data_IF_413536300013
#
_entry.id   IF_413536300013
#
_cell.length_a   1.000
_cell.length_b   1.000
_cell.length_c   1.000
_cell.angle_alpha   90.00
_cell.angle_beta   90.00
_cell.angle_gamma   90.00
#
_symmetry.space_group_name_H-M   'P 1'
#
loop_
_entity.id
_entity.type
_entity.pdbx_description
1 polymer ?
#
# COMPACT_ATOMS: atom_id res chain seq x y z
N UNK A 1 -14.74 -16.29 26.07
CA UNK A 1 -14.14 -14.71 25.37
C UNK A 1 -15.02 -14.68 24.41
N UNK A 2 -15.94 -13.28 24.92
CA UNK A 2 -16.65 -12.37 23.80
C UNK A 2 -16.67 -12.07 23.07
N UNK A 3 -17.18 -11.36 21.91
CA UNK A 3 -16.78 -10.63 20.67
C UNK A 3 -16.26 -9.21 21.28
N UNK A 4 -15.02 -8.63 21.39
CA UNK A 4 -14.65 -7.50 22.09
C UNK A 4 -13.51 -7.94 23.23
N UNK A 5 -13.69 -8.93 23.79
CA UNK A 5 -13.21 -9.01 24.77
C UNK A 5 -11.60 -8.65 24.75
N UNK A 6 -10.68 -8.13 25.39
CA UNK A 6 -9.32 -7.77 25.51
C UNK A 6 -8.94 -8.97 26.96
N UNK A 7 -7.66 -9.46 26.29
CA UNK A 7 -6.78 -9.65 27.46
C UNK A 7 -5.80 -9.46 27.39
N UNK A 8 -5.03 -9.27 28.55
CA UNK A 8 -3.39 -9.14 29.04
C UNK A 8 -2.61 -9.89 29.38
N UNK A 9 -1.64 -10.85 28.79
CA UNK A 9 -0.60 -11.69 29.87
C UNK A 9 0.10 -10.47 30.63
N UNK A 10 0.78 -11.10 31.67
CA UNK A 10 1.13 -10.84 32.69
C UNK A 10 2.47 -10.20 32.32
N UNK A 11 2.65 -8.37 33.03
CA UNK A 11 4.03 -7.93 33.18
C UNK A 11 5.11 -8.46 33.69
N UNK A 12 6.00 -8.65 32.66
CA UNK A 12 7.18 -9.21 33.01
C UNK A 12 8.66 -8.19 33.24
N UNK A 13 9.06 -8.37 34.42
CA UNK A 13 10.12 -7.13 34.57
C UNK A 13 11.11 -8.39 33.61
N UNK A 14 11.74 -8.48 32.94
CA UNK A 14 13.03 -8.56 32.42
C UNK A 14 13.98 -7.45 32.12
N UNK A 15 15.13 -6.96 32.73
CA UNK A 15 16.52 -6.22 32.68
C UNK A 15 15.46 -4.98 32.31
N UNK A 16 14.96 -4.33 33.09
CA UNK A 16 13.91 -3.18 33.45
C UNK A 16 13.02 -2.85 31.67
N UNK A 17 12.74 -3.98 31.44
CA UNK A 17 11.34 -3.21 30.37
C UNK A 17 10.41 -3.89 31.31
N UNK A 18 9.74 -3.35 30.61
CA UNK A 18 8.29 -4.05 30.78
C UNK A 18 7.45 -4.27 29.39
N UNK A 19 7.08 -5.23 29.38
CA UNK A 19 6.00 -5.81 28.00
C UNK A 19 5.08 -6.33 28.53
N UNK A 20 4.13 -6.64 27.21
CA UNK A 20 2.85 -7.62 28.29
C UNK A 20 2.60 -8.08 26.66
N UNK A 21 1.59 -9.20 26.62
CA UNK A 21 0.94 -9.88 25.25
C UNK A 21 -0.44 -9.64 25.76
N UNK A 22 -0.96 -8.74 24.37
CA UNK A 22 -2.66 -8.70 24.41
C UNK A 22 -3.23 -9.31 23.53
N UNK A 23 -4.63 -10.02 23.55
CA UNK A 23 -5.30 -11.02 22.85
C UNK A 23 -6.59 -9.97 22.85
N UNK A 24 -6.88 -9.51 21.60
CA UNK A 24 -8.52 -8.99 21.25
C UNK A 24 -9.11 -10.08 20.11
N UNK A 25 -10.45 -10.45 20.44
CA UNK A 25 -11.51 -11.12 19.44
C UNK A 25 -12.02 -9.77 18.96
N UNK A 26 -12.23 -9.94 17.54
CA UNK A 26 -12.94 -9.04 16.91
C UNK A 26 -13.48 -9.93 15.41
N UNK A 27 -13.61 -9.50 14.43
CA UNK A 27 -13.52 -9.49 13.20
C UNK A 27 -12.89 -10.83 12.74
N UNK A 28 -11.14 -10.74 13.37
CA UNK A 28 -10.16 -11.05 12.97
C UNK A 28 -9.49 -11.45 14.95
N UNK A 29 -8.78 -12.53 15.32
CA UNK A 29 -7.98 -12.56 16.44
C UNK A 29 -6.63 -11.47 16.43
N UNK A 30 -6.74 -10.70 17.36
CA UNK A 30 -5.59 -9.71 17.14
C UNK A 30 -4.54 -9.99 18.08
N UNK A 31 -2.79 -10.44 17.76
CA UNK A 31 -2.44 -10.21 19.21
C UNK A 31 -1.14 -9.41 19.25
N UNK A 32 -1.33 -8.18 20.41
CA UNK A 32 -0.39 -7.28 20.30
C UNK A 32 0.73 -7.39 21.42
N UNK A 33 1.92 -6.75 20.90
CA UNK A 33 3.22 -6.83 21.90
C UNK A 33 3.31 -5.19 22.09
N UNK A 34 3.33 -5.63 23.16
CA UNK A 34 3.68 -4.08 24.08
C UNK A 34 4.73 -3.97 25.04
N UNK A 35 6.09 -3.08 24.38
CA UNK A 35 7.59 -3.37 25.05
C UNK A 35 7.28 -1.83 25.07
N UNK A 36 7.82 -1.67 26.69
CA UNK A 36 7.75 -0.35 27.19
C UNK A 36 9.65 -0.35 27.50
N UNK A 37 10.67 0.33 26.92
CA UNK A 37 11.84 0.27 27.41
C UNK A 37 12.05 1.47 28.19
N UNK A 38 13.30 1.41 28.99
CA UNK A 38 13.47 2.29 30.61
C UNK A 38 13.88 3.51 29.20
N UNK A 39 14.10 4.55 30.08
CA UNK A 39 14.03 5.96 29.85
C UNK A 39 15.77 5.72 29.15
N UNK A 40 15.80 6.21 27.77
CA UNK A 40 17.37 5.94 27.61
C UNK A 40 18.01 5.00 27.48
N UNK A 41 17.15 3.98 26.47
CA UNK A 41 18.54 3.24 26.03
C UNK A 41 18.92 3.21 24.40
N UNK A 42 19.92 2.93 24.13
CA UNK A 42 20.46 2.70 22.94
C UNK A 42 20.96 1.29 22.65
N UNK A 43 19.98 0.86 23.31
CA UNK A 43 20.04 -0.54 23.06
C UNK A 43 18.89 -1.16 22.14
N UNK A 44 19.05 -2.23 20.72
CA UNK A 44 18.60 -2.67 20.16
C UNK A 44 17.63 -3.28 20.61
N UNK A 45 16.55 -3.16 20.48
CA UNK A 45 15.04 -4.23 21.10
C UNK A 45 14.81 -5.07 20.18
N UNK A 46 14.68 -6.21 20.50
CA UNK A 46 14.69 -7.41 19.07
C UNK A 46 12.90 -8.09 19.92
N UNK A 47 12.50 -8.43 19.29
CA UNK A 47 11.30 -9.58 19.35
C UNK A 47 11.55 -10.08 18.57
N UNK A 48 11.62 -12.16 18.88
CA UNK A 48 10.88 -12.69 17.76
C UNK A 48 9.76 -13.13 18.48
N UNK A 49 8.47 -13.55 17.42
CA UNK A 49 7.00 -14.02 17.43
C UNK A 49 6.91 -15.41 16.84
N UNK A 50 6.30 -16.48 17.35
CA UNK A 50 6.49 -17.61 17.04
C UNK A 50 4.28 -18.27 17.20
N UNK A 51 3.99 -18.27 16.57
CA UNK A 51 2.55 -19.15 16.50
C UNK A 51 2.29 -20.34 15.38
N UNK A 52 2.09 -21.43 16.21
CA UNK A 52 0.97 -21.95 16.10
C UNK A 52 -0.35 -22.48 15.96
N UNK A 53 -0.61 -22.59 14.43
CA UNK A 53 -2.79 -22.53 14.67
C UNK A 53 -3.43 -24.06 15.09
N UNK A 54 -3.76 -24.38 15.43
CA UNK A 54 -4.47 -25.64 15.96
C UNK A 54 -5.63 -25.71 15.81
N UNK A 55 -6.86 -26.94 14.96
CA UNK A 55 -7.91 -27.21 15.21
C UNK A 55 -8.13 -27.28 16.64
N UNK A 56 -9.48 -28.11 17.09
CA UNK A 56 -10.26 -28.77 18.02
C UNK A 56 -9.90 -30.09 17.80
N UNK A 57 -9.42 -30.17 17.46
CA UNK A 57 -8.91 -32.23 17.22
C UNK A 57 -7.08 -32.07 17.14
N UNK A 58 -6.77 -31.13 17.27
CA UNK A 58 -5.49 -31.24 17.51
C UNK A 58 -4.54 -30.84 16.02
N UNK A 59 -5.84 -30.91 15.52
CA UNK A 59 -4.26 -30.51 13.85
C UNK A 59 -3.95 -29.59 13.47
N UNK A 60 -2.73 -29.17 13.13
CA UNK A 60 -2.18 -27.85 12.93
C UNK A 60 -2.46 -27.52 11.45
N UNK A 61 -3.03 -26.03 11.44
CA UNK A 61 -4.08 -25.67 10.39
C UNK A 61 -2.54 -24.38 10.14
N UNK A 62 -1.82 -23.95 10.41
CA UNK A 62 -0.50 -22.78 10.27
C UNK A 62 0.51 -22.57 11.97
N UNK A 63 1.31 -22.72 11.05
CA UNK A 63 2.88 -22.36 11.90
C UNK A 63 3.54 -20.58 11.37
N UNK A 64 4.19 -20.20 12.50
CA UNK A 64 5.20 -19.71 11.46
C UNK A 64 6.60 -20.04 11.72
N UNK A 65 7.71 -19.44 11.56
CA UNK A 65 8.95 -19.63 11.53
C UNK A 65 9.05 -18.63 12.56
N UNK A 66 10.57 -18.09 13.34
CA UNK A 66 11.18 -17.18 13.95
C UNK A 66 10.63 -15.68 12.92
N UNK A 67 9.67 -15.09 13.66
CA UNK A 67 9.64 -14.18 12.49
C UNK A 67 10.26 -12.93 13.98
N UNK A 68 11.10 -11.92 13.19
CA UNK A 68 11.88 -10.86 13.89
C UNK A 68 10.80 -10.00 13.68
N UNK A 69 10.51 -8.80 14.97
CA UNK A 69 9.34 -7.95 14.92
C UNK A 69 10.24 -6.45 15.02
N UNK A 70 11.24 -6.45 15.40
CA UNK A 70 11.68 -5.08 16.30
C UNK A 70 13.25 -5.08 15.51
N UNK A 71 14.14 -4.21 15.14
CA UNK A 71 15.25 -4.02 15.28
C UNK A 71 15.30 -2.06 15.34
N UNK A 72 16.24 -1.93 16.13
CA UNK A 72 16.53 0.11 16.42
C UNK A 72 16.98 0.20 14.60
N UNK A 73 16.56 0.86 14.10
CA UNK A 73 17.23 1.67 13.19
C UNK A 73 16.13 1.21 11.78
N UNK A 74 14.92 0.99 12.39
CA UNK A 74 13.80 0.28 11.53
C UNK A 74 13.16 1.47 10.58
N UNK A 75 13.02 3.05 11.05
CA UNK A 75 12.50 4.41 10.74
C UNK A 75 13.78 4.84 10.24
N UNK A 76 13.47 5.89 8.97
CA UNK A 76 14.14 6.58 8.04
C UNK A 76 13.07 7.33 7.46
N UNK A 77 13.31 8.78 7.47
CA UNK A 77 13.31 10.37 6.75
C UNK A 77 13.66 10.11 5.74
N UNK A 78 12.30 9.87 4.64
CA UNK A 78 12.05 10.20 3.07
C UNK A 78 12.73 11.78 3.35
N UNK A 79 13.17 12.35 2.22
CA UNK A 79 13.14 13.62 2.08
C UNK A 79 13.01 13.78 0.83
N UNK A 80 11.92 14.66 0.54
CA UNK A 80 11.98 15.35 -0.63
C UNK A 80 11.53 16.90 -0.62
N UNK A 81 12.17 17.61 -1.28
CA UNK A 81 11.85 19.03 -1.31
C UNK A 81 12.08 19.70 -0.01
N UNK A 82 12.95 19.10 1.02
CA UNK A 82 13.57 19.51 2.20
C UNK A 82 12.60 18.96 3.40
N UNK A 83 11.48 18.51 2.66
CA UNK A 83 9.80 17.52 3.56
C UNK A 83 10.80 16.43 4.06
N UNK A 84 10.37 15.88 5.16
CA UNK A 84 10.51 14.43 6.22
C UNK A 84 9.39 13.81 6.00
N UNK A 85 9.32 12.69 5.89
CA UNK A 85 8.58 11.46 5.42
C UNK A 85 9.27 10.62 6.89
N UNK A 86 8.72 10.48 7.94
CA UNK A 86 8.79 9.59 8.88
C UNK A 86 8.50 7.97 8.42
N UNK A 87 9.23 6.95 8.15
CA UNK A 87 8.50 5.62 7.68
C UNK A 87 9.26 4.51 7.95
N UNK A 88 8.30 3.32 8.46
CA UNK A 88 8.58 2.34 8.57
C UNK A 88 9.73 1.33 7.69
N UNK A 89 10.70 1.41 7.29
CA UNK A 89 12.22 0.43 6.78
C UNK A 89 11.37 -0.92 6.19
N UNK A 90 10.96 -1.85 7.45
CA UNK A 90 10.60 -3.11 7.17
C UNK A 90 9.24 -3.10 6.52
N UNK A 91 8.02 -2.06 6.61
CA UNK A 91 7.13 -1.99 6.63
C UNK A 91 6.52 -2.04 5.06
N UNK A 92 7.73 -0.03 4.79
CA UNK A 92 7.73 -0.15 3.27
C UNK A 92 8.32 -0.63 2.43
N UNK A 93 9.37 -2.12 2.95
CA UNK A 93 10.21 -3.01 2.24
C UNK A 93 9.08 -3.92 2.07
N UNK A 94 8.38 -4.38 2.84
CA UNK A 94 7.00 -5.76 2.86
C UNK A 94 6.09 -5.05 1.38
N UNK A 95 5.96 -3.82 1.32
CA UNK A 95 5.16 -3.18 0.69
C UNK A 95 5.23 -3.05 -0.58
N UNK A 96 6.92 -2.74 -1.10
CA UNK A 96 7.26 -2.30 -2.53
C UNK A 96 8.83 -3.15 -2.36
N UNK A 97 9.06 -3.93 -3.81
CA UNK A 97 10.33 -4.26 -4.15
C UNK A 97 10.88 -2.83 -4.09
N UNK A 98 11.04 -1.78 -4.77
CA UNK A 98 11.78 -0.95 -4.66
C UNK A 98 12.29 0.04 -3.66
N UNK A 99 11.24 -0.11 -2.49
CA UNK A 99 11.94 0.63 -1.39
C UNK A 99 12.73 -0.42 -0.18
N UNK A 100 11.99 -2.37 -0.38
CA UNK A 100 13.04 -3.16 -0.29
C UNK A 100 14.62 -2.96 -0.89
N UNK A 101 14.90 -2.62 -1.64
CA UNK A 101 15.81 -2.17 -2.42
C UNK A 101 16.48 -1.00 -2.40
N UNK A 102 15.98 0.31 -2.28
CA UNK A 102 16.53 1.41 -1.49
C UNK A 102 17.10 1.41 0.01
N UNK A 103 16.39 0.80 0.69
CA UNK A 103 16.95 0.60 2.04
C UNK A 103 18.13 -0.42 2.16
N UNK A 104 18.28 -1.40 1.29
CA UNK A 104 19.34 -2.50 1.32
C UNK A 104 20.68 -1.43 0.84
N UNK A 105 20.30 -0.50 0.01
CA UNK A 105 21.79 -0.01 -0.83
C UNK A 105 21.85 1.39 0.36
N UNK A 106 21.01 1.69 0.86
CA UNK A 106 21.28 2.92 2.15
C UNK A 106 21.56 2.65 3.93
N UNK A 107 22.11 1.29 3.95
CA UNK A 107 22.11 0.63 5.03
C UNK A 107 22.63 1.88 6.06
N UNK A 108 22.21 1.70 7.23
CA UNK A 108 22.95 2.78 8.31
C UNK A 108 22.58 4.41 8.24
N UNK A 109 21.82 4.67 6.97
CA UNK A 109 21.22 5.99 6.32
C UNK A 109 19.90 6.60 7.47
N UNK A 110 20.19 7.19 7.97
CA UNK A 110 18.64 7.99 9.07
C UNK A 110 18.00 9.06 7.90
N UNK A 111 18.53 9.18 7.09
CA UNK A 111 18.04 10.04 5.94
C UNK A 111 17.98 9.75 4.72
N UNK A 112 16.99 9.76 3.40
CA UNK A 112 16.67 9.18 2.13
C UNK A 112 16.66 9.98 1.12
N UNK A 113 17.46 10.91 0.59
CA UNK A 113 16.33 11.94 -0.35
C UNK A 113 16.03 11.29 -1.56
N UNK A 114 14.83 11.37 -2.16
CA UNK A 114 14.35 10.85 -3.07
C UNK A 114 13.98 11.31 -4.22
N UNK A 115 14.02 11.61 -5.06
CA UNK A 115 14.17 11.93 -6.54
C UNK A 115 12.58 12.73 -7.00
N UNK A 116 12.43 13.47 -7.62
CA UNK A 116 11.15 14.02 -8.27
C UNK A 116 9.50 13.41 -7.77
N UNK A 117 9.41 13.49 -6.73
CA UNK A 117 8.49 13.43 -6.18
C UNK A 117 7.39 14.54 -5.64
N UNK A 118 6.27 14.64 -5.97
CA UNK A 118 5.27 15.82 -5.35
C UNK A 118 5.30 15.31 -3.85
N UNK A 119 5.63 16.74 -2.88
CA UNK A 119 5.19 15.74 -1.55
C UNK A 119 4.00 15.73 -0.71
N UNK A 120 3.06 16.34 -1.47
CA UNK A 120 1.66 16.18 -1.03
C UNK A 120 1.09 14.86 -1.72
N UNK A 121 1.68 14.28 -2.67
CA UNK A 121 1.02 13.20 -3.02
C UNK A 121 1.56 11.49 -2.29
N UNK A 122 2.77 12.23 -2.08
CA UNK A 122 3.87 10.90 -1.12
C UNK A 122 3.33 10.71 0.39
N UNK A 123 2.94 11.69 0.71
CA UNK A 123 1.79 12.09 2.08
C UNK A 123 0.71 11.22 1.96
N UNK A 124 -0.36 11.29 0.96
CA UNK A 124 -1.96 10.35 0.70
C UNK A 124 -1.33 9.14 0.06
N UNK A 125 -0.27 9.17 -0.47
CA UNK A 125 -0.09 7.47 -0.70
C UNK A 125 0.46 6.58 0.48
N UNK A 126 1.37 7.43 1.79
CA UNK A 126 1.59 6.89 2.67
C UNK A 126 0.34 6.25 4.03
N UNK A 127 -0.33 7.61 3.92
CA UNK A 127 -1.52 7.51 4.28
C UNK A 127 -2.43 6.29 4.34
N UNK A 128 -2.74 6.41 2.78
CA UNK A 128 -3.20 5.02 2.14
C UNK A 128 -2.89 3.58 2.69
N UNK A 129 -1.55 3.44 2.46
CA UNK A 129 -0.73 2.66 3.01
C UNK A 129 -1.24 1.74 4.15
N UNK A 130 -0.70 3.17 5.19
CA UNK A 130 -0.78 3.09 7.14
C UNK A 130 -2.36 2.75 7.12
N UNK A 131 -3.29 3.30 6.49
CA UNK A 131 -4.69 2.19 6.61
C UNK A 131 -5.64 3.63 6.62
N UNK A 132 -5.34 5.12 6.89
CA UNK A 132 -5.69 6.36 6.74
C UNK A 132 -6.29 6.18 5.36
N UNK A 133 -7.28 7.29 5.39
CA UNK A 133 -9.09 7.27 4.22
C UNK A 133 -8.62 7.07 2.68
N UNK A 134 -9.52 6.12 2.46
CA UNK A 134 -9.23 5.73 1.13
C UNK A 134 -8.99 6.90 -0.37
N UNK A 135 -8.49 6.72 -1.29
CA UNK A 135 -8.58 7.88 -2.45
C UNK A 135 -9.51 8.32 -3.01
N UNK A 136 -9.52 9.55 -3.31
CA UNK A 136 -10.97 10.36 -3.54
C UNK A 136 -10.53 10.65 -5.25
N UNK A 137 -11.28 11.92 -5.25
CA UNK A 137 -11.60 12.43 -6.86
C UNK A 137 -9.81 13.58 -6.84
N UNK A 138 -9.41 13.84 -5.87
CA UNK A 138 -8.66 14.80 -6.24
C UNK A 138 -7.30 14.16 -6.00
N UNK A 139 -7.02 13.00 -5.05
CA UNK A 139 -5.80 12.26 -4.58
C UNK A 139 -5.53 10.84 -5.66
N UNK A 140 -6.64 10.40 -6.18
CA UNK A 140 -6.67 8.79 -6.41
C UNK A 140 -4.96 8.78 -7.71
N UNK A 141 -5.41 10.19 -8.69
CA UNK A 141 -4.31 10.23 -9.64
C UNK A 141 -3.48 10.51 -8.80
N UNK A 142 -2.90 11.59 -7.69
CA UNK A 142 -1.59 11.74 -7.34
C UNK A 142 -0.59 9.67 -7.18
N UNK A 143 -2.00 9.73 -6.09
CA UNK A 143 -1.44 8.25 -5.31
C UNK A 143 -1.28 7.54 -6.03
N UNK A 144 -1.59 6.95 -7.43
CA UNK A 144 -1.35 6.10 -8.55
C UNK A 144 -0.06 6.61 -9.09
N UNK A 145 0.35 8.14 -9.54
CA UNK A 145 1.59 8.09 -10.03
C UNK A 145 2.76 7.40 -8.78
N UNK A 146 2.62 7.77 -7.81
CA UNK A 146 3.49 7.26 -6.68
C UNK A 146 3.75 5.82 -6.63
N UNK A 147 2.99 5.27 -6.50
CA UNK A 147 2.13 3.58 -6.15
C UNK A 147 2.87 3.06 -7.41
N UNK A 148 2.89 3.63 -8.85
CA UNK A 148 3.48 3.23 -10.17
C UNK A 148 5.47 3.25 -9.47
N UNK A 149 5.25 5.09 -9.33
CA UNK A 149 6.93 4.89 -9.83
C UNK A 149 7.63 3.98 -8.28
N UNK A 150 6.93 3.83 -7.06
CA UNK A 150 7.38 3.29 -6.39
C UNK A 150 7.39 1.73 -6.26
N UNK A 151 6.69 0.99 -7.30
CA UNK A 151 5.96 -0.44 -7.22
C UNK A 151 5.15 -0.54 -6.31
N UNK A 152 4.28 -0.32 -5.85
CA UNK A 152 3.39 -0.78 -4.87
C UNK A 152 2.03 -1.59 -5.73
N UNK A 153 2.04 -2.72 -5.52
CA UNK A 153 0.89 -3.15 -6.65
C UNK A 153 -0.74 -3.22 -5.60
N UNK A 154 -0.16 -3.29 -4.35
CA UNK A 154 -1.43 -3.55 -2.92
C UNK A 154 -2.49 -1.79 -3.74
N UNK A 155 -1.47 -0.67 -3.95
CA UNK A 155 -2.08 0.25 -3.76
C UNK A 155 -2.77 0.54 -4.81
N UNK A 156 -1.91 0.16 -6.25
CA UNK A 156 -2.58 -0.08 -7.47
C UNK A 156 -4.39 -0.72 -7.86
N UNK A 157 -4.15 -1.38 -6.83
CA UNK A 157 -5.59 -2.07 -6.85
C UNK A 157 -6.45 -1.37 -6.41
N UNK A 158 -6.45 -0.87 -4.79
CA UNK A 158 -6.99 -0.06 -3.83
C UNK A 158 -7.86 1.03 -4.61
N UNK A 159 -6.75 1.82 -5.61
CA UNK A 159 -6.94 3.19 -6.38
C UNK A 159 -7.75 2.58 -7.72
N UNK A 160 -7.56 1.29 -8.14
CA UNK A 160 -8.14 1.14 -9.49
C UNK A 160 -9.74 0.58 -8.92
N UNK A 161 -10.18 0.07 -7.89
CA UNK A 161 -11.46 -0.07 -6.94
C UNK A 161 -11.99 0.57 -6.70
N UNK A 162 -11.46 1.81 -6.32
CA UNK A 162 -12.43 3.05 -6.05
C UNK A 162 -12.39 3.83 -7.72
N UNK A 163 -11.63 3.28 -8.66
CA UNK A 163 -11.80 4.13 -9.75
C UNK A 163 -13.12 3.51 -10.44
N UNK A 164 -13.00 2.34 -9.82
CA UNK A 164 -14.45 1.28 -10.70
C UNK A 164 -15.36 1.47 -9.96
N UNK A 165 -15.53 1.26 -8.51
CA UNK A 165 -16.85 1.25 -7.64
C UNK A 165 -16.77 2.84 -7.18
N UNK A 166 -16.38 4.13 -7.17
CA UNK A 166 -16.95 4.88 -6.15
C UNK A 166 -16.55 6.39 -6.83
N UNK A 167 -16.02 6.08 -7.60
CA UNK A 167 -15.25 7.45 -8.89
C UNK A 167 -16.60 7.93 -9.65
N UNK A 168 -16.77 9.57 -9.93
CA UNK A 168 -17.64 10.22 -10.88
C UNK A 168 -16.85 10.87 -11.81
N UNK A 169 -15.42 10.40 -11.88
CA UNK A 169 -14.93 10.65 -12.89
C UNK A 169 -15.39 10.44 -14.58
N UNK A 170 -15.71 11.44 -15.65
CA UNK A 170 -15.60 11.54 -16.53
C UNK A 170 -14.73 10.13 -17.03
N UNK A 171 -15.90 8.79 -18.67
CA UNK A 171 -15.21 7.86 -18.72
C UNK A 171 -13.69 8.20 -19.27
N UNK A 172 -13.27 9.36 -19.90
CA UNK A 172 -12.17 9.94 -20.89
C UNK A 172 -11.24 9.47 -20.07
N UNK A 173 -10.74 10.12 -18.80
CA UNK A 173 -10.13 10.59 -17.89
C UNK A 173 -9.93 8.60 -17.21
N UNK A 174 -11.10 8.25 -16.89
CA UNK A 174 -10.33 7.05 -16.23
C UNK A 174 -10.03 5.87 -17.48
N UNK A 175 -10.25 6.19 -18.34
CA UNK A 175 -9.73 5.59 -19.48
C UNK A 175 -8.27 5.66 -19.94
N UNK A 176 -7.74 7.21 -19.29
CA UNK A 176 -6.63 7.69 -19.82
C UNK A 176 -6.27 7.00 -18.56
N UNK A 177 -6.05 7.17 -17.38
CA UNK A 177 -5.85 6.44 -16.17
C UNK A 177 -5.46 5.35 -16.44
N UNK A 178 -6.22 4.52 -17.05
CA UNK A 178 -6.14 3.22 -17.20
C UNK A 178 -5.12 2.69 -17.85
N UNK A 179 -5.10 3.28 -19.30
CA UNK A 179 -3.49 3.08 -20.01
C UNK A 179 -2.23 3.59 -19.07
N UNK A 180 -2.13 5.13 -18.60
CA UNK A 180 -1.05 5.32 -18.62
C UNK A 180 -0.46 4.82 -16.83
N UNK A 181 -1.65 3.95 -16.01
CA UNK A 181 -0.94 3.24 -15.02
C UNK A 181 -1.20 1.37 -15.44
N UNK A 182 -1.66 1.28 -16.38
CA UNK A 182 -1.70 -0.25 -16.20
C UNK A 182 -2.80 -0.81 -15.78
N UNK A 183 -3.48 -0.09 -15.39
CA UNK A 183 -5.30 -0.63 -14.94
C UNK A 183 -6.20 -1.14 -15.68
N UNK A 184 -5.67 -2.70 -15.77
CA UNK A 184 -6.50 -3.71 -16.73
C UNK A 184 -7.87 -3.95 -16.61
N UNK A 185 -8.37 -4.47 -15.32
CA UNK A 185 -10.19 -3.93 -14.85
C UNK A 185 -10.88 -2.66 -15.28
N UNK A 186 -10.03 -1.77 -14.83
CA UNK A 186 -10.91 -0.82 -15.30
C UNK A 186 -10.74 -0.18 -16.28
N UNK A 187 -9.57 -0.83 -17.70
CA UNK A 187 -9.62 -0.50 -18.64
C UNK A 187 -10.59 -0.92 -19.53
N UNK A 188 -10.55 -2.36 -19.21
CA UNK A 188 -11.92 -3.20 -19.74
C UNK A 188 -13.17 -3.04 -19.41
N UNK A 189 -14.01 -2.14 -18.08
CA UNK A 189 -14.78 -1.85 -17.42
C UNK A 189 -14.78 -0.57 -18.82
N UNK A 190 -13.88 0.37 -19.01
CA UNK A 190 -14.28 1.34 -19.79
C UNK A 190 -14.61 1.25 -20.90
N UNK A 191 -13.96 0.06 -22.31
CA UNK A 191 -14.03 -0.23 -22.99
C UNK A 191 -15.61 -0.66 -23.39
N UNK A 192 -16.48 -1.84 -22.13
CA UNK A 192 -17.44 -2.29 -22.62
C UNK A 192 -18.64 -1.14 -22.52
N UNK A 193 -18.16 0.16 -22.20
CA UNK A 193 -19.10 0.88 -22.13
C UNK A 193 -18.96 2.03 -23.44
N UNK A 194 -18.24 1.57 -24.30
CA UNK A 194 -18.27 2.33 -25.58
C UNK A 194 -19.24 1.41 -26.53
N UNK A 195 -20.03 2.00 -27.08
CA UNK A 195 -20.77 1.34 -27.67
C UNK A 195 -20.94 1.76 -29.39
N UNK A 196 -20.48 3.08 -29.14
CA UNK A 196 -20.63 3.51 -30.79
C UNK A 196 -19.72 4.18 -31.37
N UNK A 197 -19.59 5.03 -32.40
CA UNK A 197 -18.22 5.63 -33.05
C UNK A 197 -18.32 7.19 -32.03
N UNK A 198 -19.52 7.95 -31.44
CA UNK A 198 -19.48 9.00 -30.92
C UNK A 198 -18.79 8.89 -29.73
N UNK A 199 -18.83 7.74 -28.99
CA UNK A 199 -18.74 7.16 -27.76
C UNK A 199 -17.38 7.48 -27.96
N UNK A 200 -16.58 6.75 -28.99
CA UNK A 200 -14.67 6.84 -29.55
C UNK A 200 -14.46 7.95 -29.26
N UNK A 201 -15.51 9.00 -30.09
CA UNK A 201 -14.91 9.74 -30.26
C UNK A 201 -14.53 11.22 -28.82
N UNK A 202 -15.81 10.76 -27.72
CA UNK A 202 -15.98 11.53 -26.89
C UNK A 202 -14.48 11.28 -25.85
N UNK A 203 -14.25 9.90 -26.07
CA UNK A 203 -13.22 9.11 -25.19
C UNK A 203 -11.54 9.50 -25.99
N UNK A 204 -11.51 10.13 -26.93
CA UNK A 204 -10.41 10.26 -27.76
C UNK A 204 -9.55 11.41 -27.22
N UNK A 205 -8.45 11.49 -27.03
CA UNK A 205 -7.58 12.52 -26.75
C UNK A 205 -7.16 13.22 -28.26
N UNK A 206 -6.87 14.55 -27.91
CA UNK A 206 -7.12 15.41 -29.24
C UNK A 206 -5.91 15.77 -30.14
N UNK A 207 -4.34 14.83 -29.43
CA UNK A 207 -3.13 14.16 -30.03
C UNK A 207 -3.52 12.92 -29.69
N UNK A 208 -3.49 11.94 -30.52
CA UNK A 208 -3.12 10.56 -30.64
C UNK A 208 -2.00 9.70 -29.80
N UNK A 209 -0.84 10.71 -30.21
CA UNK A 209 0.28 10.27 -29.89
C UNK A 209 0.79 10.62 -28.18
N UNK A 210 -0.16 11.33 -27.66
CA UNK A 210 -0.42 11.32 -26.14
C UNK A 210 -1.16 10.09 -25.80
N UNK A 211 -1.86 9.50 -26.29
CA UNK A 211 -2.15 8.40 -25.87
C UNK A 211 -1.38 7.05 -25.50
N UNK A 212 -1.65 6.35 -24.24
CA UNK A 212 -0.83 5.24 -24.53
C UNK A 212 -1.26 4.11 -25.58
N UNK A 213 0.09 3.86 -26.53
CA UNK A 213 -0.12 3.13 -27.37
C UNK A 213 -0.91 1.62 -27.54
N UNK A 214 -1.22 0.93 -26.21
CA UNK A 214 -1.57 -0.03 -26.14
C UNK A 214 -3.61 0.38 -26.25
N UNK A 215 -3.84 1.33 -25.66
CA UNK A 215 -5.04 2.29 -25.35
C UNK A 215 -5.83 2.67 -26.73
N UNK A 216 -4.39 2.82 -27.54
CA UNK A 216 -4.68 3.32 -28.98
C UNK A 216 -5.11 2.35 -29.68
N UNK A 217 -4.35 1.22 -29.97
CA UNK A 217 -4.89 0.04 -30.13
C UNK A 217 -6.05 -0.40 -30.17
N UNK A 218 -6.81 -0.55 -28.92
CA UNK A 218 -8.07 -0.95 -28.30
C UNK A 218 -8.99 -0.01 -29.05
N UNK A 219 -9.30 1.24 -28.63
CA UNK A 219 -9.93 1.94 -29.12
C UNK A 219 -9.77 1.83 -31.32
N UNK A 220 -8.70 1.50 -31.62
CA UNK A 220 -8.88 1.00 -32.99
C UNK A 220 -9.89 -0.31 -33.54
N UNK A 221 -9.54 -1.27 -32.74
CA UNK A 221 -10.09 -2.40 -32.64
C UNK A 221 -11.47 -2.05 -32.26
N UNK A 222 -12.29 -1.52 -30.94
CA UNK A 222 -13.23 -1.29 -30.86
C UNK A 222 -14.21 -0.13 -31.94
N UNK A 223 -13.19 0.48 -33.17
CA UNK A 223 -13.59 1.19 -34.16
C UNK A 223 -14.52 -0.24 -35.23
N UNK A 224 -12.95 -0.77 -35.44
CA UNK A 224 -13.98 -1.96 -36.19
C UNK A 224 -14.75 -2.85 -35.93
N UNK A 225 -15.03 -3.10 -34.43
CA UNK A 225 -16.41 -3.69 -34.18
C UNK A 225 -17.56 -3.04 -34.28
N UNK A 226 -17.58 -1.74 -34.64
CA UNK A 226 -18.95 -0.72 -34.48
C UNK A 226 -19.34 -0.50 -35.74
N UNK A 227 -18.47 -0.53 -36.61
CA UNK A 227 -18.57 -0.48 -38.40
C UNK A 227 -18.69 -1.66 -39.22
#
# INVERSE_FOLDING_TARGET
MNMGDKQNGDFNNFSNFKWYVGLQRSRYLKLFLCVIPPHKTGHELQAEFEYIITSDCGKVLSTSGKMRIFKTGQYVALVIDEQKFHVSKLFLSSQSPYFANLFSRNSGKSEIKLSTSNPQNLQFFLELLYGEPGPDEETVEGILSIADMYNTPTIIKKCEEYLLEKSYKPLKEKLQMAGKYKLEELRKRCMTRIQSVSDVKSVAVEDPVEMDHDLLADLFQKILSLV
#
